data_IF_057001401011
#
_entry.id   IF_057001401011
#
_cell.length_a   1.000
_cell.length_b   1.000
_cell.length_c   1.000
_cell.angle_alpha   90.00
_cell.angle_beta   90.00
_cell.angle_gamma   90.00
#
_symmetry.space_group_name_H-M   'P 1'
#
loop_
_entity.id
_entity.type
_entity.pdbx_description
1 polymer ?
#
# COMPACT_ATOMS: atom_id res chain seq x y z
N UNK A 1 39.00 22.46 -4.81
CA UNK A 1 37.58 22.64 -4.60
C UNK A 1 37.05 21.48 -5.93
N UNK A 2 36.76 20.27 -5.20
CA UNK A 2 35.99 19.21 -6.30
C UNK A 2 36.16 17.92 -5.86
N UNK A 3 34.70 18.46 -5.16
CA UNK A 3 34.41 17.18 -4.53
C UNK A 3 32.86 17.78 -4.29
N UNK A 4 31.98 18.63 -4.93
CA UNK A 4 30.40 18.89 -4.99
C UNK A 4 30.62 18.33 -6.72
N UNK A 5 31.09 19.05 -7.10
CA UNK A 5 30.90 18.24 -9.09
C UNK A 5 31.35 16.76 -8.64
N UNK A 6 32.03 15.90 -8.04
CA UNK A 6 32.23 15.07 -8.56
C UNK A 6 30.90 14.14 -7.41
N UNK A 7 30.15 14.55 -6.66
CA UNK A 7 29.07 13.85 -5.95
C UNK A 7 28.34 13.93 -6.80
N UNK A 8 27.40 14.84 -7.33
CA UNK A 8 26.56 15.33 -8.51
C UNK A 8 26.98 14.51 -9.97
N UNK A 9 28.03 14.33 -10.38
CA UNK A 9 27.93 13.42 -11.14
C UNK A 9 28.17 12.01 -10.80
N UNK A 10 28.17 11.39 -9.31
CA UNK A 10 27.71 10.16 -8.61
C UNK A 10 26.46 10.18 -8.41
N UNK A 11 25.65 10.98 -7.93
CA UNK A 11 24.37 11.02 -8.40
C UNK A 11 23.52 10.93 -9.83
N UNK A 12 23.94 11.59 -10.36
CA UNK A 12 23.81 11.67 -11.86
C UNK A 12 23.86 9.94 -12.67
N UNK A 13 25.16 9.43 -12.00
CA UNK A 13 25.59 8.15 -12.78
C UNK A 13 24.57 7.36 -12.15
N UNK A 14 24.28 7.16 -11.14
CA UNK A 14 23.34 6.62 -9.94
C UNK A 14 21.62 5.83 -10.37
N UNK A 15 21.65 7.30 -11.15
CA UNK A 15 20.29 7.85 -11.67
C UNK A 15 19.96 6.89 -13.04
N UNK A 16 20.91 7.53 -13.42
CA UNK A 16 21.25 6.89 -15.25
C UNK A 16 21.34 5.43 -14.95
N UNK A 17 21.92 4.70 -14.39
CA UNK A 17 21.63 3.12 -14.03
C UNK A 17 20.62 2.48 -13.30
N UNK A 18 19.76 3.55 -12.63
CA UNK A 18 18.09 3.32 -12.40
C UNK A 18 17.66 2.97 -13.92
N UNK A 19 17.48 3.96 -14.67
CA UNK A 19 16.80 3.89 -15.78
C UNK A 19 17.61 3.07 -17.13
N UNK A 20 18.50 2.41 -16.71
CA UNK A 20 19.15 1.83 -17.93
C UNK A 20 18.92 0.42 -17.96
N UNK A 21 18.20 -0.02 -16.97
CA UNK A 21 17.86 -1.50 -16.13
C UNK A 21 16.62 -1.63 -17.14
N UNK A 22 16.07 -0.94 -17.91
CA UNK A 22 14.86 -1.68 -18.56
C UNK A 22 14.63 -2.08 -19.74
N UNK A 23 16.20 -1.50 -20.50
CA UNK A 23 16.20 -2.02 -21.77
C UNK A 23 17.20 -3.19 -22.38
N UNK A 24 17.89 -3.77 -21.98
CA UNK A 24 18.41 -5.11 -22.03
C UNK A 24 18.36 -6.34 -21.74
N UNK A 25 17.34 -6.87 -20.51
CA UNK A 25 16.76 -7.60 -20.55
C UNK A 25 15.77 -8.50 -21.35
N UNK A 26 15.84 -9.93 -21.73
CA UNK A 26 15.29 -10.76 -22.10
C UNK A 26 14.14 -10.84 -21.52
N UNK A 27 12.89 -11.41 -22.64
CA UNK A 27 11.69 -11.38 -21.46
C UNK A 27 11.95 -12.32 -20.42
N UNK A 28 12.81 -13.03 -20.60
CA UNK A 28 12.98 -14.67 -19.35
C UNK A 28 14.00 -13.95 -18.72
N UNK A 29 14.52 -12.84 -18.31
CA UNK A 29 15.76 -12.32 -17.22
C UNK A 29 14.66 -11.14 -16.93
N UNK A 30 13.59 -10.96 -16.87
CA UNK A 30 12.43 -10.15 -15.82
C UNK A 30 12.78 -10.31 -14.29
N UNK A 31 13.23 -9.34 -13.70
CA UNK A 31 13.19 -9.55 -12.07
C UNK A 31 12.04 -9.75 -11.28
N UNK A 32 10.71 -9.20 -12.28
CA UNK A 32 10.05 -10.03 -11.43
C UNK A 32 9.53 -11.45 -11.37
N UNK A 33 9.99 -11.95 -12.48
CA UNK A 33 9.71 -13.69 -12.38
C UNK A 33 10.28 -14.11 -10.84
N UNK A 34 11.65 -13.65 -10.72
CA UNK A 34 12.43 -14.17 -9.15
C UNK A 34 11.78 -13.49 -8.03
N UNK A 35 10.78 -12.68 -7.46
CA UNK A 35 9.73 -12.66 -6.50
C UNK A 35 8.60 -14.01 -6.31
N UNK A 36 8.07 -14.34 -8.03
CA UNK A 36 7.51 -15.67 -6.96
C UNK A 36 7.70 -16.70 -6.95
N UNK A 37 8.92 -16.82 -7.06
CA UNK A 37 9.85 -18.08 -7.53
C UNK A 37 9.77 -18.67 -5.68
N UNK A 38 8.84 -19.48 -5.58
CA UNK A 38 8.82 -20.72 -4.42
C UNK A 38 7.94 -20.04 -2.94
N UNK A 39 6.64 -19.60 -2.66
CA UNK A 39 5.95 -19.80 -1.79
C UNK A 39 5.27 -21.02 -1.80
N UNK A 40 6.04 -22.31 -0.69
CA UNK A 40 5.24 -23.40 -0.44
C UNK A 40 3.97 -23.17 0.54
N UNK A 41 2.88 -23.46 0.35
CA UNK A 41 1.99 -23.29 1.42
C UNK A 41 2.19 -24.54 2.24
N UNK A 42 2.04 -24.41 3.65
CA UNK A 42 1.90 -25.95 4.55
C UNK A 42 0.85 -26.92 3.88
N UNK A 43 1.22 -27.76 3.72
CA UNK A 43 -0.18 -29.23 3.09
C UNK A 43 -1.12 -29.51 4.18
N UNK A 44 -0.78 -28.76 5.27
CA UNK A 44 -1.58 -29.02 6.59
C UNK A 44 -2.81 -27.81 7.09
N UNK A 45 -2.14 -26.74 5.50
CA UNK A 45 -3.15 -25.10 5.96
C UNK A 45 -4.34 -25.01 4.77
N UNK A 46 -5.57 -24.97 5.93
CA UNK A 46 -6.60 -24.93 5.27
C UNK A 46 -6.86 -24.77 3.29
N UNK A 47 -6.09 -23.51 3.02
CA UNK A 47 -6.31 -23.12 2.13
C UNK A 47 -4.71 -23.46 0.89
N UNK A 48 -5.15 -23.89 -0.05
CA UNK A 48 -3.80 -24.70 -0.95
C UNK A 48 -3.79 -23.38 -1.85
N UNK A 49 -4.29 -22.22 -2.60
CA UNK A 49 -4.09 -21.30 -3.53
C UNK A 49 -5.37 -20.67 -3.19
N UNK A 50 -5.06 -19.12 -3.80
CA UNK A 50 -6.32 -18.20 -3.59
C UNK A 50 -6.98 -18.62 -4.76
N UNK A 51 -6.56 -18.95 -6.09
CA UNK A 51 -7.25 -18.69 -7.29
C UNK A 51 -7.15 -17.43 -7.88
N UNK A 52 -6.17 -16.60 -7.65
CA UNK A 52 -5.83 -15.37 -8.13
C UNK A 52 -4.59 -15.35 -8.50
N UNK A 53 -4.33 -14.83 -9.58
CA UNK A 53 -2.78 -14.85 -10.01
C UNK A 53 -1.93 -14.07 -9.35
N UNK A 54 -0.62 -13.99 -9.05
CA UNK A 54 0.39 -12.84 -8.39
C UNK A 54 -0.05 -12.87 -6.88
N UNK A 55 -1.15 -13.20 -6.18
CA UNK A 55 -1.80 -13.06 -5.04
C UNK A 55 -1.87 -14.59 -4.18
N UNK A 56 -0.64 -14.29 -3.34
CA UNK A 56 -0.06 -15.97 -2.42
C UNK A 56 -0.60 -15.76 -1.49
N UNK A 57 -1.00 -17.35 -0.92
CA UNK A 57 -1.46 -17.71 0.60
C UNK A 57 -1.09 -16.91 1.64
N UNK A 58 -1.34 -16.26 2.59
CA UNK A 58 -0.76 -15.98 3.96
C UNK A 58 -0.97 -16.93 4.73
N UNK A 59 0.14 -17.59 5.40
CA UNK A 59 -0.12 -18.52 6.45
C UNK A 59 -1.04 -17.85 8.15
N UNK A 60 -0.40 -16.81 8.18
CA UNK A 60 -0.61 -15.86 9.57
C UNK A 60 -0.81 -14.73 9.52
N UNK A 61 -2.61 -14.48 8.82
CA UNK A 61 -3.12 -13.52 8.36
C UNK A 61 -3.51 -12.54 9.70
N UNK A 62 -4.02 -12.90 10.73
CA UNK A 62 -4.18 -12.53 11.47
C UNK A 62 -2.73 -12.04 12.55
N UNK A 63 -2.14 -12.16 12.79
CA UNK A 63 -0.55 -11.23 12.59
C UNK A 63 -0.59 -10.61 12.12
N UNK A 64 0.05 -10.57 10.74
CA UNK A 64 -0.27 -9.98 9.94
C UNK A 64 -0.64 -8.37 9.71
N UNK A 65 -1.98 -8.74 10.11
CA UNK A 65 -2.66 -7.68 9.95
C UNK A 65 -3.06 -6.61 11.05
N UNK A 66 -2.34 -7.74 12.26
CA UNK A 66 -2.12 -6.40 13.46
C UNK A 66 -0.98 -5.83 13.58
N UNK A 67 -0.09 -6.02 12.68
CA UNK A 67 1.18 -5.62 12.65
C UNK A 67 0.90 -4.18 11.23
N UNK A 68 0.13 -4.77 10.45
CA UNK A 68 -0.21 -3.38 9.85
C UNK A 68 -1.05 -1.95 9.93
N UNK A 69 -2.10 -2.50 10.68
CA UNK A 69 -2.32 -1.91 11.22
C UNK A 69 -2.11 -0.68 12.66
N UNK A 70 -1.11 -1.35 13.36
CA UNK A 70 -0.65 -0.88 14.29
C UNK A 70 0.49 -0.27 13.80
N UNK A 71 1.41 -0.42 12.80
CA UNK A 71 2.17 0.59 11.59
C UNK A 71 1.22 1.91 11.44
N UNK A 72 -0.34 1.39 10.68
CA UNK A 72 -0.94 2.82 10.52
C UNK A 72 -1.19 3.52 11.35
N UNK A 73 -2.14 3.43 12.21
CA UNK A 73 -2.45 4.30 13.52
C UNK A 73 -0.87 4.98 13.94
N UNK A 74 0.14 4.14 14.01
CA UNK A 74 1.29 5.13 14.48
C UNK A 74 1.80 6.29 13.09
N UNK A 75 1.62 5.83 12.07
CA UNK A 75 1.76 7.07 11.06
C UNK A 75 0.59 8.09 10.92
N UNK A 76 -0.49 7.78 11.05
CA UNK A 76 -1.99 8.58 11.62
C UNK A 76 -1.49 9.93 12.82
N UNK A 77 -0.70 9.26 13.75
CA UNK A 77 -0.46 10.07 14.58
C UNK A 77 0.66 11.41 13.80
N UNK A 78 1.08 11.82 12.79
CA UNK A 78 1.67 12.86 12.12
C UNK A 78 0.48 13.90 11.29
N UNK A 79 -0.69 12.75 10.96
CA UNK A 79 -1.85 13.69 10.59
C UNK A 79 -2.57 14.43 11.81
N UNK A 80 -3.31 15.65 11.49
CA UNK A 80 -3.71 16.66 13.00
C UNK A 80 -5.26 15.81 12.81
N UNK A 81 -5.60 15.59 14.05
CA UNK A 81 -6.73 14.99 14.23
C UNK A 81 -8.17 16.04 13.77
N UNK A 82 -7.76 16.75 13.07
CA UNK A 82 -9.04 17.86 12.27
C UNK A 82 -8.71 17.42 10.76
N UNK A 83 -8.49 16.23 10.24
CA UNK A 83 -8.06 16.22 9.09
C UNK A 83 -9.48 14.75 9.25
N UNK A 84 -9.98 15.15 7.60
CA UNK A 84 -10.81 14.26 7.61
C UNK A 84 -10.60 12.89 7.11
N UNK A 85 -9.42 12.86 6.47
CA UNK A 85 -8.73 11.33 6.16
C UNK A 85 -8.58 10.88 7.64
N UNK A 86 -7.77 11.66 8.37
CA UNK A 86 -7.29 11.00 9.31
C UNK A 86 -8.60 10.28 10.24
N UNK A 87 -9.97 10.84 10.43
CA UNK A 87 -10.85 10.50 10.93
C UNK A 87 -11.48 9.34 10.75
N UNK A 88 -11.77 9.32 9.48
CA UNK A 88 -12.41 7.75 8.52
C UNK A 88 -11.35 6.62 8.45
N UNK A 89 -10.31 7.11 8.63
CA UNK A 89 -9.39 5.70 8.04
C UNK A 89 -9.54 5.07 9.71
N UNK A 90 -8.99 5.97 10.38
CA UNK A 90 -8.78 6.11 12.33
C UNK A 90 -10.77 4.55 12.47
N UNK A 91 -11.73 5.20 12.19
CA UNK A 91 -12.18 4.24 12.75
C UNK A 91 -12.76 3.07 11.47
N UNK A 92 -12.74 3.49 10.23
CA UNK A 92 -12.34 2.15 9.65
C UNK A 92 -11.14 0.67 9.88
N UNK A 93 -9.97 1.47 10.16
CA UNK A 93 -8.88 0.51 10.59
C UNK A 93 -9.72 0.11 12.20
N UNK A 94 -10.39 0.42 12.95
CA UNK A 94 -10.22 0.28 14.58
C UNK A 94 -11.50 -0.63 14.32
N UNK A 95 -11.84 -0.39 13.38
CA UNK A 95 -13.59 -1.31 13.11
C UNK A 95 -12.65 -2.44 12.68
N UNK A 96 -11.83 -2.49 11.87
CA UNK A 96 -11.34 -3.89 11.33
C UNK A 96 -10.48 -4.67 12.12
N UNK A 97 -9.84 -3.87 13.12
CA UNK A 97 -8.47 -4.16 14.26
C UNK A 97 -10.23 -5.13 15.11
N UNK A 98 -11.18 -4.49 15.90
CA UNK A 98 -11.90 -5.42 16.56
C UNK A 98 -12.33 -6.28 16.13
N UNK A 99 -12.53 -6.84 14.45
CA UNK A 99 -13.49 -7.61 14.07
C UNK A 99 -11.96 -8.76 14.30
N UNK A 100 -10.57 -8.21 13.40
CA UNK A 100 -9.46 -9.26 13.79
C UNK A 100 -9.38 -9.88 14.74
N UNK A 101 -9.58 -9.13 16.06
CA UNK A 101 -9.52 -9.48 17.18
C UNK A 101 -10.59 -10.20 18.04
N UNK A 102 -11.53 -9.93 17.98
CA UNK A 102 -12.65 -10.93 18.02
C UNK A 102 -12.86 -12.85 17.41
N UNK A 103 -12.25 -12.83 16.05
CA UNK A 103 -12.54 -13.43 15.42
C UNK A 103 -11.29 -14.41 15.33
N UNK A 104 -10.72 -15.91 15.42
CA UNK A 104 -10.19 -16.80 15.25
C UNK A 104 -10.15 -17.43 13.96
N UNK A 105 -10.91 -17.42 13.57
CA UNK A 105 -11.30 -18.16 12.77
C UNK A 105 -11.05 -17.10 11.24
N UNK A 106 -10.54 -17.61 10.37
CA UNK A 106 -10.41 -16.78 8.72
C UNK A 106 -11.46 -17.01 8.35
N UNK A 107 -12.58 -17.71 7.86
CA UNK A 107 -13.44 -18.17 6.97
C UNK A 107 -14.55 -17.38 7.23
N UNK A 108 -14.99 -17.24 8.84
CA UNK A 108 -15.81 -16.29 9.51
C UNK A 108 -15.23 -15.00 9.66
N UNK A 109 -13.54 -14.52 9.82
CA UNK A 109 -13.61 -13.26 9.54
C UNK A 109 -13.59 -12.44 8.03
N UNK A 110 -13.11 -13.30 6.87
CA UNK A 110 -13.51 -13.07 5.51
C UNK A 110 -15.08 -12.88 5.52
N UNK A 111 -15.82 -13.20 5.89
CA UNK A 111 -17.64 -13.22 5.91
C UNK A 111 -18.15 -12.19 6.64
N UNK A 112 -17.21 -11.10 7.86
CA UNK A 112 -17.68 -10.35 8.52
C UNK A 112 -17.09 -8.91 7.82
N UNK A 113 -15.95 -8.99 7.25
CA UNK A 113 -15.22 -7.96 6.44
C UNK A 113 -15.52 -7.50 5.33
N UNK A 114 -16.77 -8.79 4.47
CA UNK A 114 -17.18 -8.76 3.24
C UNK A 114 -16.73 -8.14 2.26
N UNK A 115 -15.06 -7.92 1.86
CA UNK A 115 -14.43 -7.41 1.09
C UNK A 115 -12.78 -8.02 0.43
N UNK A 116 -13.81 -9.72 0.00
CA UNK A 116 -13.04 -10.76 -0.50
C UNK A 116 -12.21 -11.03 0.22
N UNK A 117 -10.99 -11.59 -0.16
CA UNK A 117 -10.52 -12.92 0.38
C UNK A 117 -9.50 -12.60 1.18
N UNK A 118 -8.55 -12.70 2.65
CA UNK A 118 -8.13 -12.34 3.58
C UNK A 118 -7.09 -11.52 3.16
N UNK A 119 -6.12 -12.17 1.87
CA UNK A 119 -4.86 -11.85 1.18
C UNK A 119 -5.29 -10.67 0.81
N UNK A 120 -6.50 -10.22 0.28
CA UNK A 120 -6.60 -8.83 -0.75
C UNK A 120 -6.92 -8.05 0.18
N UNK A 121 -7.80 -8.18 1.61
CA UNK A 121 -7.49 -7.52 2.80
C UNK A 121 -6.13 -6.65 2.98
N UNK A 122 -4.84 -7.49 3.38
CA UNK A 122 -3.70 -7.54 3.81
C UNK A 122 -2.73 -6.55 2.29
N UNK A 123 -3.21 -6.78 1.41
CA UNK A 123 -2.99 -5.76 0.26
C UNK A 123 -3.57 -4.66 0.05
N UNK A 124 -4.39 -4.26 0.35
CA UNK A 124 -5.40 -3.17 0.57
C UNK A 124 -4.68 -2.12 1.61
N UNK A 125 -4.84 -3.02 3.26
CA UNK A 125 -3.72 -2.13 4.01
C UNK A 125 -2.64 -1.91 4.26
N UNK A 126 -1.64 -2.45 3.44
CA UNK A 126 -0.24 -2.35 2.58
C UNK A 126 -0.43 -1.09 1.63
N UNK A 127 -0.83 -1.03 1.18
CA UNK A 127 -1.63 -0.09 -0.08
C UNK A 127 -2.02 1.49 0.68
N UNK A 128 -3.04 1.34 2.05
CA UNK A 128 -3.45 2.30 2.74
C UNK A 128 -2.04 3.00 3.30
N UNK A 129 -1.03 2.32 4.15
CA UNK A 129 0.34 2.38 4.74
C UNK A 129 0.89 2.93 4.12
N UNK A 130 1.06 2.90 2.46
CA UNK A 130 1.64 3.85 2.04
C UNK A 130 1.17 4.97 1.29
N UNK A 131 0.05 4.76 1.31
CA UNK A 131 -0.96 6.10 0.64
C UNK A 131 -0.95 6.91 1.94
N UNK A 132 -0.93 6.42 3.31
CA UNK A 132 -1.20 7.41 4.16
C UNK A 132 0.48 8.37 4.25
N UNK A 133 1.74 7.65 4.04
CA UNK A 133 3.17 8.31 4.10
C UNK A 133 2.98 9.42 2.49
N UNK A 134 2.36 9.08 1.46
CA UNK A 134 1.89 9.93 0.75
C UNK A 134 1.08 11.08 0.78
N UNK A 135 0.06 11.12 1.91
CA UNK A 135 -0.42 12.08 1.92
C UNK A 135 0.06 13.19 3.01
N UNK A 136 1.07 12.35 4.07
CA UNK A 136 2.07 12.99 4.87
C UNK A 136 2.56 13.96 4.26
N UNK A 137 3.28 13.46 3.05
CA UNK A 137 4.36 13.90 1.98
C UNK A 137 3.30 15.38 1.39
N UNK A 138 2.36 14.76 0.85
CA UNK A 138 1.70 15.79 -0.05
C UNK A 138 0.69 17.00 0.87
N UNK A 139 0.61 16.91 2.09
CA UNK A 139 -0.14 17.82 3.06
C UNK A 139 -1.60 18.10 2.72
N UNK A 140 -2.55 16.80 2.09
CA UNK A 140 -3.86 17.03 1.23
C UNK A 140 -4.89 17.42 2.31
N UNK A 141 -4.72 17.73 3.75
CA UNK A 141 -5.43 18.31 4.43
C UNK A 141 -4.98 19.85 4.55
N UNK A 142 -4.44 20.51 3.65
CA UNK A 142 -4.21 21.87 3.66
C UNK A 142 -5.46 22.18 2.87
N UNK A 143 -5.91 23.97 2.95
CA UNK A 143 -6.89 24.23 2.13
C UNK A 143 -6.38 24.34 0.57
N UNK A 144 -7.35 23.85 -0.39
CA UNK A 144 -7.63 24.36 -1.72
C UNK A 144 -5.99 25.58 -2.03
N UNK A 145 -4.88 25.59 -2.76
CA UNK A 145 -4.16 26.49 -3.03
C UNK A 145 -4.19 27.54 -3.63
N UNK A 146 -5.07 27.20 -5.29
CA UNK A 146 -5.66 28.47 -6.13
C UNK A 146 -7.22 27.69 -5.91
N UNK A 147 -8.45 28.43 -6.14
CA UNK A 147 -9.79 28.37 -6.24
C UNK A 147 -9.53 28.07 -7.80
N UNK A 148 -10.29 27.06 -8.38
CA UNK A 148 -10.70 27.39 -9.96
C UNK A 148 -11.67 28.84 -10.17
N UNK A 149 -10.58 28.28 -12.04
CA UNK A 149 -11.22 29.95 -12.49
C UNK A 149 -13.17 29.82 -12.48
N UNK A 150 -13.91 30.67 -13.11
CA UNK A 150 -15.34 30.88 -12.69
C UNK A 150 -15.95 29.80 -13.66
N UNK A 151 -15.35 30.02 -14.96
CA UNK A 151 -16.08 28.90 -16.20
C UNK A 151 -15.60 27.55 -16.37
N UNK A 152 -14.33 27.09 -15.08
CA UNK A 152 -13.77 25.95 -15.56
C UNK A 152 -14.40 25.03 -15.52
N UNK A 153 -15.12 24.76 -14.36
CA UNK A 153 -16.76 23.49 -14.38
C UNK A 153 -17.55 23.77 -14.51
N UNK A 154 -17.73 24.75 -15.83
CA UNK A 154 -18.84 25.09 -16.19
C UNK A 154 -19.26 24.24 -17.17
N UNK A 155 -20.00 22.58 -17.32
CA UNK A 155 -20.46 22.16 -18.28
C UNK A 155 -22.22 22.05 -18.43
N UNK A 156 -22.84 22.01 -19.70
CA UNK A 156 -21.96 22.47 -21.08
C UNK A 156 -21.42 23.84 -21.22
N UNK A 157 -20.76 23.89 -22.16
CA UNK A 157 -20.04 25.20 -22.81
C UNK A 157 -21.38 25.78 -23.31
N UNK A 158 -21.83 26.20 -23.19
CA UNK A 158 -23.20 27.74 -23.93
C UNK A 158 -22.76 28.51 -23.32
#
# INVERSE_FOLDING_TARGET
MSSAVTRTIQQLSSFAQKQQIVSTRTFYQNPYYARFKKFKVSPDFHKQSTGLTGLMVEERPHHMLKLIYGRLLRALQDIPATSAYRRYTEETIMHRLTLVENESDIQTLEEKIGMGQIEEVIEQAQAELETTRAIIESKAWEPLIEAPAQNQWRWPIA
#
